data_IF_300941189367
#
_entry.id   IF_300941189367
#
_cell.length_a   1.000
_cell.length_b   1.000
_cell.length_c   1.000
_cell.angle_alpha   90.00
_cell.angle_beta   90.00
_cell.angle_gamma   90.00
#
_symmetry.space_group_name_H-M   'P 1'
#
loop_
_entity.id
_entity.type
_entity.pdbx_description
1 polymer ?
#
# COMPACT_ATOMS: atom_id res chain seq x y z
N UNK A 1 -25.35 26.25 6.90
CA UNK A 1 -24.06 26.02 6.04
C UNK A 1 -23.23 26.59 6.54
N UNK A 2 -22.39 25.48 7.34
CA UNK A 2 -21.27 25.92 7.82
C UNK A 2 -20.26 26.13 6.92
N UNK A 3 -19.14 27.63 7.28
CA UNK A 3 -18.22 28.10 6.50
C UNK A 3 -17.42 26.76 6.37
N UNK A 4 -17.44 26.04 5.12
CA UNK A 4 -16.55 24.77 4.85
C UNK A 4 -15.22 25.32 4.03
N UNK A 5 -14.13 24.99 5.02
CA UNK A 5 -12.50 25.61 4.22
C UNK A 5 -12.38 26.06 3.12
N UNK A 6 -11.52 27.14 2.96
CA UNK A 6 -11.89 28.20 1.88
C UNK A 6 -11.36 27.06 0.47
N UNK A 7 -12.14 26.73 -0.80
CA UNK A 7 -12.61 26.35 -2.24
C UNK A 7 -10.79 25.84 -2.33
N UNK A 8 -9.90 27.13 -2.26
CA UNK A 8 -8.70 26.63 -2.58
C UNK A 8 -7.55 25.40 -1.60
N UNK A 9 -8.01 25.47 -0.24
CA UNK A 9 -7.18 24.41 0.55
C UNK A 9 -7.87 23.57 0.48
N UNK A 10 -9.63 23.13 0.24
CA UNK A 10 -10.22 22.34 -0.40
C UNK A 10 -9.50 21.34 -1.44
N UNK A 11 -9.03 22.65 -2.63
CA UNK A 11 -8.37 21.36 -3.82
C UNK A 11 -7.37 20.74 -3.68
N UNK A 12 -6.67 21.30 -2.97
CA UNK A 12 -5.01 21.13 -2.88
C UNK A 12 -5.02 19.98 -2.21
N UNK A 13 -5.95 20.01 -0.54
CA UNK A 13 -5.84 19.37 -0.07
C UNK A 13 -6.54 17.62 -0.47
N UNK A 14 -7.16 17.75 -1.98
CA UNK A 14 -8.06 16.69 -2.56
C UNK A 14 -6.56 15.86 -3.56
N UNK A 15 -5.99 16.97 -3.95
CA UNK A 15 -4.76 16.56 -5.01
C UNK A 15 -3.75 15.81 -3.90
N UNK A 16 -3.31 16.31 -2.97
CA UNK A 16 -2.60 15.78 -2.40
C UNK A 16 -3.13 14.57 -1.92
N UNK A 17 -4.12 14.24 -1.55
CA UNK A 17 -4.45 13.33 -1.12
C UNK A 17 -4.54 12.25 -2.06
N UNK A 18 -5.13 12.98 -3.23
CA UNK A 18 -5.02 11.86 -4.62
C UNK A 18 -3.81 11.13 -4.89
N UNK A 19 -2.49 11.93 -4.70
CA UNK A 19 -0.96 11.69 -5.27
C UNK A 19 -0.52 10.99 -4.18
N UNK A 20 -0.89 10.91 -3.00
CA UNK A 20 -0.71 10.22 -2.15
C UNK A 20 -1.26 9.10 -2.31
N UNK A 21 -2.33 8.78 -2.75
CA UNK A 21 -3.18 7.01 -3.08
C UNK A 21 -2.41 6.95 -3.96
N UNK A 22 -2.15 7.35 -5.19
CA UNK A 22 -1.44 6.57 -6.35
C UNK A 22 0.07 6.41 -6.27
N UNK A 23 0.82 7.38 -5.98
CA UNK A 23 2.56 6.68 -5.00
C UNK A 23 2.01 5.47 -4.33
N UNK A 24 1.27 5.09 -3.48
CA UNK A 24 1.16 4.17 -2.39
C UNK A 24 0.77 3.00 -3.26
N UNK A 25 -0.44 3.15 -4.40
CA UNK A 25 -0.60 2.40 -4.84
C UNK A 25 0.52 1.78 -6.29
N UNK A 26 1.54 2.70 -6.66
CA UNK A 26 2.76 2.56 -6.96
C UNK A 26 3.75 1.80 -6.38
N UNK A 27 3.61 2.33 -5.16
CA UNK A 27 4.43 1.46 -4.42
C UNK A 27 4.14 -0.09 -4.00
N UNK A 28 2.94 -0.39 -4.31
CA UNK A 28 2.79 -1.74 -4.34
C UNK A 28 2.54 -2.67 -5.67
N UNK A 29 2.41 -1.92 -6.62
CA UNK A 29 2.15 -2.46 -7.75
C UNK A 29 3.92 -2.39 -8.54
N UNK A 30 4.47 -1.97 -7.95
CA UNK A 30 6.36 -2.12 -8.23
C UNK A 30 7.25 -3.15 -7.62
N UNK A 31 6.52 -3.97 -6.68
CA UNK A 31 7.25 -4.87 -6.08
C UNK A 31 8.07 -6.06 -6.23
N UNK A 32 8.16 -6.19 -7.57
CA UNK A 32 9.37 -6.49 -7.99
C UNK A 32 10.22 -5.56 -8.48
N UNK A 33 10.43 -4.52 -8.49
CA UNK A 33 11.57 -3.66 -9.11
C UNK A 33 11.64 -2.91 -7.63
N UNK A 34 12.04 -3.39 -6.79
CA UNK A 34 12.64 -2.88 -5.90
C UNK A 34 13.12 -1.08 -5.64
N UNK A 35 13.83 -0.57 -6.63
CA UNK A 35 14.00 0.92 -6.96
C UNK A 35 12.96 1.62 -6.81
N UNK A 36 12.57 1.02 -7.67
CA UNK A 36 10.89 2.04 -8.61
C UNK A 36 10.36 1.71 -7.45
N UNK A 37 9.76 0.82 -6.58
CA UNK A 37 9.43 0.97 -5.15
C UNK A 37 9.14 1.66 -4.23
N UNK A 38 11.03 1.66 -4.02
CA UNK A 38 11.75 2.36 -3.14
C UNK A 38 11.58 4.39 -3.18
N UNK A 39 11.12 4.41 -4.88
CA UNK A 39 11.03 5.49 -4.91
C UNK A 39 9.72 6.39 -4.74
N UNK A 40 8.88 5.21 -5.11
CA UNK A 40 7.09 5.68 -5.16
C UNK A 40 6.81 5.59 -3.12
N UNK A 41 7.43 4.90 -2.58
CA UNK A 41 7.72 4.92 -1.10
C UNK A 41 7.71 6.31 -0.45
N UNK A 42 9.06 7.29 -1.12
CA UNK A 42 10.30 8.62 -0.79
C UNK A 42 9.00 9.42 -0.86
N UNK A 43 8.16 8.96 -2.35
CA UNK A 43 7.42 10.33 -2.80
C UNK A 43 5.94 10.29 -2.22
N UNK A 44 5.42 8.67 -1.52
CA UNK A 44 4.41 8.76 -0.56
C UNK A 44 4.39 9.57 0.59
N UNK A 45 5.61 9.49 0.96
CA UNK A 45 6.30 9.90 2.66
C UNK A 45 5.87 11.48 2.04
N UNK A 46 6.97 12.22 1.21
CA UNK A 46 6.92 13.56 1.03
C UNK A 46 5.82 13.99 0.83
N UNK A 47 4.46 13.27 0.65
CA UNK A 47 3.40 13.96 0.24
C UNK A 47 2.30 13.90 1.41
N UNK A 48 2.62 12.84 2.20
CA UNK A 48 1.77 12.93 3.22
C UNK A 48 2.31 13.95 4.10
N UNK A 49 3.42 14.15 4.50
CA UNK A 49 4.09 15.59 5.17
C UNK A 49 3.59 16.71 4.74
N UNK A 50 3.44 16.89 3.08
CA UNK A 50 2.78 17.78 2.77
C UNK A 50 1.35 18.17 2.77
N UNK A 51 0.71 16.81 3.25
CA UNK A 51 -0.14 16.89 3.95
C UNK A 51 -0.48 17.43 5.29
N UNK A 52 0.70 16.78 6.06
CA UNK A 52 0.28 17.54 7.75
C UNK A 52 0.48 18.73 7.64
N UNK A 53 1.29 19.42 6.70
CA UNK A 53 1.51 21.09 6.76
C UNK A 53 0.26 21.83 6.27
N UNK A 54 -0.28 20.74 5.53
CA UNK A 54 -1.44 22.01 4.62
C UNK A 54 -2.55 21.85 6.13
N UNK A 55 -2.62 20.62 6.58
CA UNK A 55 -3.33 20.88 8.21
C UNK A 55 -3.36 22.15 9.22
N UNK A 56 -1.63 21.88 9.24
CA UNK A 56 -1.19 22.55 10.09
C UNK A 56 -1.22 24.08 9.87
N UNK A 57 -0.99 24.23 8.82
CA UNK A 57 -0.93 26.18 8.45
C UNK A 57 -2.30 26.73 9.12
N UNK A 58 -2.44 28.11 9.26
CA UNK A 58 -3.28 28.47 10.87
C UNK A 58 -4.55 28.40 10.40
N UNK A 59 -5.31 27.32 11.31
CA UNK A 59 -6.26 26.93 12.25
C UNK A 59 -5.53 27.91 13.70
N UNK A 60 -5.44 29.28 13.16
CA UNK A 60 -4.91 30.06 14.45
C UNK A 60 -5.72 31.31 14.78
N UNK A 61 -6.72 31.88 13.49
CA UNK A 61 -8.00 32.30 13.95
C UNK A 61 -8.86 31.93 14.91
N UNK A 62 -8.78 32.66 15.89
CA UNK A 62 -9.33 32.16 17.26
C UNK A 62 -10.86 31.97 17.05
N UNK A 63 -11.46 30.52 17.25
CA UNK A 63 -12.43 29.94 16.96
C UNK A 63 -12.12 28.70 16.38
N UNK A 64 -11.72 27.19 16.26
CA UNK A 64 -11.27 26.61 15.93
C UNK A 64 -12.77 25.67 14.85
N UNK A 65 -13.24 25.94 13.89
CA UNK A 65 -14.13 25.39 13.66
C UNK A 65 -13.98 23.56 13.43
N UNK A 66 -15.05 22.80 14.45
CA UNK A 66 -15.01 21.86 14.67
C UNK A 66 -14.84 20.71 13.46
N UNK A 67 -14.30 20.81 12.64
CA UNK A 67 -14.10 20.28 11.49
C UNK A 67 -12.75 20.05 11.61
N UNK A 68 -11.77 20.79 11.65
CA UNK A 68 -10.07 21.14 11.85
C UNK A 68 -9.82 19.56 12.41
N UNK A 69 -10.61 19.10 14.09
CA UNK A 69 -10.19 18.18 14.55
C UNK A 69 -10.81 16.49 13.93
N UNK A 70 -11.60 16.77 12.99
CA UNK A 70 -12.38 15.60 12.14
C UNK A 70 -11.28 15.58 10.94
N UNK A 71 -10.64 16.71 10.58
CA UNK A 71 -9.81 16.41 9.72
C UNK A 71 -8.56 15.74 9.99
N UNK A 72 -7.84 16.63 10.88
CA UNK A 72 -6.67 15.32 11.90
C UNK A 72 -6.67 14.46 12.12
N UNK A 73 -8.31 14.07 12.89
CA UNK A 73 -8.28 12.28 13.00
C UNK A 73 -8.35 11.89 11.77
N UNK A 74 -9.25 11.89 10.54
CA UNK A 74 -9.34 11.17 9.83
C UNK A 74 -7.70 11.04 8.86
N UNK A 75 -6.94 12.17 8.69
CA UNK A 75 -5.52 12.02 8.28
C UNK A 75 -5.03 11.06 9.45
N UNK A 76 -4.61 11.05 10.73
CA UNK A 76 -4.32 10.24 11.62
C UNK A 76 -4.67 9.02 11.10
N UNK A 77 -5.62 8.55 10.75
CA UNK A 77 -6.35 7.03 10.71
C UNK A 77 -5.36 6.57 9.19
N UNK A 78 -5.59 7.42 8.20
CA UNK A 78 -5.04 7.15 7.48
C UNK A 78 -3.40 6.76 7.18
N UNK A 79 -2.68 7.77 7.77
CA UNK A 79 -1.37 7.31 8.73
C UNK A 79 -0.81 6.11 9.47
N UNK A 80 -1.78 5.70 10.30
CA UNK A 80 -1.74 4.71 11.49
C UNK A 80 -2.03 3.34 10.14
N UNK A 81 -2.73 3.44 9.56
CA UNK A 81 -3.23 2.34 8.35
C UNK A 81 -1.72 1.69 7.54
N UNK A 82 -1.50 2.64 6.61
CA UNK A 82 -0.50 2.91 6.14
C UNK A 82 1.01 2.28 6.51
N UNK A 83 1.03 2.80 7.88
CA UNK A 83 2.42 2.36 9.41
C UNK A 83 1.72 1.16 9.14
N UNK A 84 0.90 0.69 10.16
CA UNK A 84 0.45 -0.61 10.32
C UNK A 84 0.81 -1.73 8.89
N UNK A 85 0.63 -1.22 7.65
CA UNK A 85 0.78 -2.07 6.44
C UNK A 85 2.01 -2.34 6.08
N UNK A 86 2.86 -1.17 6.49
CA UNK A 86 4.15 -1.38 6.30
C UNK A 86 5.12 -2.13 7.48
N UNK A 87 4.73 -2.09 8.20
CA UNK A 87 5.81 -2.76 9.50
C UNK A 87 5.23 -4.40 9.09
N UNK A 88 3.76 -4.83 8.69
CA UNK A 88 3.48 -6.17 8.17
C UNK A 88 4.54 -6.52 7.01
N UNK A 89 4.74 -5.48 6.55
CA UNK A 89 5.36 -5.81 5.11
C UNK A 89 6.88 -6.24 5.28
N UNK A 90 7.57 -5.77 6.47
CA UNK A 90 8.76 -5.90 6.98
C UNK A 90 8.43 -6.89 7.95
N UNK A 91 8.27 -7.64 8.13
CA UNK A 91 8.06 -8.75 9.03
C UNK A 91 8.81 -9.73 8.01
N UNK A 92 9.66 -9.69 7.85
CA UNK A 92 9.82 -11.08 7.59
C UNK A 92 10.81 -11.86 8.17
N UNK A 93 10.32 -13.60 7.37
CA UNK A 93 10.73 -14.78 8.37
C UNK A 93 12.07 -14.50 8.27
N UNK A 94 13.01 -14.93 9.80
CA UNK A 94 14.52 -14.82 9.77
C UNK A 94 15.04 -15.52 8.96
N UNK A 95 15.89 -15.30 8.49
CA UNK A 95 16.91 -15.78 7.60
C UNK A 95 17.20 -17.47 7.97
N UNK A 96 17.56 -16.93 9.07
CA UNK A 96 17.84 -18.36 10.38
C UNK A 96 17.08 -19.17 10.25
N UNK A 97 15.69 -19.32 10.05
CA UNK A 97 14.71 -19.74 10.25
C UNK A 97 14.53 -20.89 8.87
N UNK A 98 14.62 -19.91 8.11
CA UNK A 98 14.45 -20.66 6.76
C UNK A 98 16.33 -21.86 6.46
N UNK A 99 17.18 -21.03 7.03
CA UNK A 99 18.47 -21.58 6.68
C UNK A 99 18.09 -22.92 7.58
N UNK A 100 18.05 -22.87 8.54
CA UNK A 100 17.57 -24.06 9.44
C UNK A 100 17.04 -25.13 9.10
N UNK A 101 15.40 -25.07 8.41
CA UNK A 101 14.96 -25.50 7.59
C UNK A 101 14.95 -26.27 6.80
N UNK A 102 16.02 -25.50 5.74
CA UNK A 102 16.95 -26.14 4.85
C UNK A 102 17.93 -27.10 5.47
N UNK A 103 18.53 -26.60 6.40
CA UNK A 103 19.62 -27.98 6.82
C UNK A 103 19.02 -29.06 7.31
N UNK A 104 17.37 -28.92 8.04
CA UNK A 104 16.60 -30.03 8.46
C UNK A 104 16.34 -30.64 7.38
N UNK A 105 15.75 -30.15 6.61
CA UNK A 105 15.21 -30.52 5.13
C UNK A 105 16.51 -31.42 4.70
N UNK A 106 17.84 -31.00 4.53
CA UNK A 106 19.03 -31.80 4.14
C UNK A 106 19.58 -33.08 4.59
N UNK A 107 19.39 -32.85 5.65
CA UNK A 107 20.30 -34.26 6.79
C UNK A 107 19.24 -34.98 6.74
N UNK A 108 17.48 -35.00 6.37
CA UNK A 108 16.05 -35.58 6.77
C UNK A 108 16.42 -36.16 5.43
N UNK A 109 16.44 -35.68 4.06
CA UNK A 109 16.89 -36.44 3.06
C UNK A 109 18.22 -36.74 3.09
N UNK A 110 19.18 -36.68 3.31
CA UNK A 110 20.33 -37.47 3.17
C UNK A 110 20.56 -38.71 4.57
N UNK A 111 19.71 -38.62 5.83
CA UNK A 111 19.68 -40.03 6.23
C UNK A 111 18.63 -40.82 6.15
N UNK A 112 17.34 -40.30 5.09
CA UNK A 112 16.78 -41.27 4.40
C UNK A 112 17.40 -42.16 3.11
N UNK A 113 18.14 -41.77 2.53
CA UNK A 113 19.05 -42.21 1.53
C UNK A 113 20.04 -42.97 2.03
N UNK A 114 20.54 -42.70 3.02
CA UNK A 114 22.09 -43.82 3.77
C UNK A 114 21.04 -45.11 4.09
N UNK A 115 19.59 -45.09 4.98
CA UNK A 115 18.84 -46.11 5.39
C UNK A 115 17.94 -46.78 4.16
N UNK A 116 17.98 -45.94 3.23
CA UNK A 116 17.60 -46.79 1.67
C UNK A 116 18.19 -48.49 1.76
N UNK A 117 17.21 -49.51 1.54
CA UNK A 117 17.54 -50.58 0.92
C UNK A 117 18.42 -50.41 -0.48
N UNK A 118 19.08 -51.29 -0.76
CA UNK A 118 19.85 -50.97 -2.29
C UNK A 118 18.64 -51.77 -3.25
N UNK A 119 17.79 -52.11 -2.93
CA UNK A 119 16.41 -52.34 -3.74
C UNK A 119 15.87 -51.22 -4.62
N UNK A 120 15.68 -51.09 -5.73
CA UNK A 120 14.85 -50.53 -6.24
C UNK A 120 13.76 -49.82 -6.29
N UNK A 121 13.06 -50.93 -5.74
CA UNK A 121 11.46 -50.41 -5.26
C UNK A 121 11.87 -49.20 -4.24
N UNK A 122 12.66 -48.65 -3.36
CA UNK A 122 12.31 -47.97 -2.54
C UNK A 122 12.87 -46.11 -2.95
N UNK A 123 13.23 -46.07 -4.30
CA UNK A 123 13.65 -44.96 -5.12
C UNK A 123 12.64 -43.98 -5.07
N UNK A 124 10.98 -44.54 -5.31
CA UNK A 124 10.03 -43.20 -5.44
C UNK A 124 9.75 -42.65 -4.33
N UNK A 125 9.95 -43.82 -3.27
CA UNK A 125 9.84 -42.73 -2.08
C UNK A 125 10.62 -41.96 -1.56
N UNK A 126 11.82 -41.93 -1.67
CA UNK A 126 12.88 -41.12 -2.10
C UNK A 126 12.82 -39.61 -2.27
N UNK A 127 12.39 -40.31 -4.06
CA UNK A 127 12.09 -38.80 -4.99
C UNK A 127 10.70 -38.25 -4.37
N UNK A 128 9.66 -39.09 -3.94
CA UNK A 128 8.75 -38.31 -3.58
C UNK A 128 8.58 -37.01 -2.05
N UNK A 129 9.42 -37.92 -1.38
CA UNK A 129 10.20 -36.77 0.01
C UNK A 129 10.67 -35.67 -0.31
N UNK A 130 11.97 -36.06 -1.10
CA UNK A 130 13.23 -34.39 -1.94
C UNK A 130 11.89 -33.76 -2.39
N UNK A 131 11.06 -34.06 -3.27
CA UNK A 131 9.90 -33.12 -3.73
C UNK A 131 9.18 -32.37 -2.85
N UNK A 132 8.42 -33.29 -1.99
CA UNK A 132 7.54 -32.74 -0.50
C UNK A 132 8.48 -31.38 0.12
N UNK A 133 10.09 -32.29 0.54
CA UNK A 133 10.57 -30.98 1.21
C UNK A 133 11.24 -30.01 0.49
N UNK A 134 11.63 -29.79 -0.82
CA UNK A 134 11.68 -28.90 -1.50
C UNK A 134 10.48 -28.07 -2.47
N UNK A 135 9.03 -28.74 -2.18
CA UNK A 135 7.78 -27.35 -2.28
C UNK A 135 7.74 -27.15 -0.95
N UNK A 136 7.40 -27.85 0.16
CA UNK A 136 7.53 -26.41 1.00
C UNK A 136 8.70 -26.27 1.45
N UNK A 137 10.15 -26.00 1.07
CA UNK A 137 10.99 -24.85 1.55
C UNK A 137 10.23 -23.75 0.39
N UNK A 138 9.96 -24.07 -0.95
CA UNK A 138 9.52 -23.00 -1.93
C UNK A 138 8.27 -22.81 -1.66
N UNK A 139 7.45 -23.20 -0.87
CA UNK A 139 6.22 -22.78 -0.16
C UNK A 139 6.12 -21.69 0.37
N UNK A 140 7.11 -22.08 1.54
CA UNK A 140 7.40 -20.79 2.71
C UNK A 140 8.08 -19.56 2.31
N UNK A 141 9.03 -20.28 1.11
CA UNK A 141 9.61 -18.63 0.69
C UNK A 141 8.58 -17.79 -0.21
N UNK A 142 7.54 -18.65 -0.64
CA UNK A 142 6.21 -18.02 -1.54
C UNK A 142 4.91 -17.14 -0.50
N UNK A 143 5.37 -18.25 0.90
CA UNK A 143 4.66 -16.98 2.23
C UNK A 143 5.09 -16.50 2.79
N UNK A 144 6.59 -16.02 2.53
CA UNK A 144 7.36 -14.73 2.71
C UNK A 144 7.44 -13.76 2.68
N UNK A 145 7.11 -13.48 1.06
CA UNK A 145 7.24 -12.35 0.22
C UNK A 145 5.85 -11.99 -0.08
N UNK A 146 4.62 -11.70 0.16
CA UNK A 146 3.69 -10.98 -0.06
C UNK A 146 3.59 -10.48 -1.40
N UNK A 147 4.44 -9.75 -1.48
CA UNK A 147 4.43 -9.23 -2.85
C UNK A 147 5.07 -9.82 -3.76
N UNK A 148 5.67 -10.68 -3.82
CA UNK A 148 5.93 -10.89 -5.06
C UNK A 148 5.81 -12.85 -5.46
N UNK A 149 5.05 -13.41 -4.23
CA UNK A 149 4.90 -14.82 -4.23
C UNK A 149 3.29 -14.95 -5.35
N UNK A 150 3.17 -15.83 -5.11
CA UNK A 150 1.89 -16.61 -5.60
C UNK A 150 1.02 -16.19 -5.34
N UNK A 151 0.51 -15.97 -3.48
CA UNK A 151 -0.67 -15.26 -3.49
C UNK A 151 -0.79 -14.01 -2.51
N UNK A 152 -0.55 -12.78 -3.81
CA UNK A 152 -0.82 -11.25 -4.20
C UNK A 152 -1.90 -10.76 -3.17
N UNK A 153 -1.86 -9.73 -3.11
CA UNK A 153 -3.25 -8.69 -2.41
C UNK A 153 -3.47 -7.77 -3.19
N UNK A 154 -4.91 -8.11 -3.35
CA UNK A 154 -5.16 -7.35 -4.57
C UNK A 154 -5.40 -5.93 -4.04
N UNK A 155 -5.00 -4.51 -4.92
CA UNK A 155 -4.89 -3.24 -4.57
C UNK A 155 -6.65 -2.62 -4.84
N UNK A 156 -7.50 -3.25 -5.54
CA UNK A 156 -8.54 -2.87 -6.24
C UNK A 156 -9.52 -2.16 -4.98
N UNK A 157 -9.05 -2.28 -3.76
CA UNK A 157 -9.80 -1.21 -2.98
C UNK A 157 -9.20 0.25 -3.07
N UNK A 158 -8.00 0.27 -3.77
CA UNK A 158 -7.24 1.99 -3.60
C UNK A 158 -7.33 2.46 -5.21
N UNK A 159 -7.60 1.21 -6.00
CA UNK A 159 -8.15 1.53 -7.18
C UNK A 159 -9.44 2.54 -7.46
N UNK A 160 -10.20 2.03 -6.74
CA UNK A 160 -11.64 2.19 -6.49
C UNK A 160 -11.71 3.64 -6.10
N UNK A 161 -11.03 3.67 -4.82
CA UNK A 161 -11.06 5.21 -4.19
C UNK A 161 -10.15 6.18 -5.16
N UNK A 162 -9.55 5.55 -6.04
CA UNK A 162 -8.61 6.78 -6.54
C UNK A 162 -9.83 7.09 -7.83
N UNK A 163 -10.65 6.56 -8.12
CA UNK A 163 -11.11 6.36 -9.22
C UNK A 163 -12.45 7.38 -8.76
N UNK A 164 -13.08 7.15 -7.49
CA UNK A 164 -14.13 8.51 -7.01
C UNK A 164 -13.52 9.35 -6.81
N UNK A 165 -12.15 9.31 -6.54
CA UNK A 165 -11.71 10.83 -6.33
C UNK A 165 -11.53 11.78 -7.63
N UNK A 166 -11.17 10.80 -8.79
CA UNK A 166 -11.53 11.43 -10.10
C UNK A 166 -12.34 12.00 -10.71
N UNK A 167 -13.64 11.42 -10.29
CA UNK A 167 -15.20 11.57 -10.92
C UNK A 167 -15.16 13.02 -10.00
N UNK A 168 -15.20 13.45 -8.76
CA UNK A 168 -15.72 14.02 -7.87
C UNK A 168 -14.46 15.74 -8.45
N UNK A 169 -13.23 15.11 -8.74
CA UNK A 169 -12.63 16.73 -9.28
C UNK A 169 -13.35 17.03 -10.57
N UNK A 170 -13.55 16.12 -11.46
CA UNK A 170 -14.64 15.97 -12.80
C UNK A 170 -15.80 16.99 -12.45
N UNK A 171 -16.36 16.65 -11.52
CA UNK A 171 -17.96 17.22 -11.12
C UNK A 171 -17.62 18.96 -10.38
N UNK A 172 -16.54 18.97 -9.91
CA UNK A 172 -16.06 20.23 -9.31
C UNK A 172 -15.87 21.45 -10.68
N UNK A 173 -14.99 21.03 -11.98
CA UNK A 173 -14.86 21.87 -12.75
C UNK A 173 -15.98 21.57 -13.37
N UNK A 174 -17.18 20.92 -13.66
CA UNK A 174 -18.10 21.19 -14.82
C UNK A 174 -19.03 22.16 -13.74
N UNK A 175 -18.87 22.33 -12.67
CA UNK A 175 -19.87 23.45 -11.82
C UNK A 175 -19.37 24.84 -12.02
N UNK A 176 -17.92 24.91 -12.03
CA UNK A 176 -17.35 26.02 -12.45
C UNK A 176 -17.62 26.75 -13.28
N UNK A 177 -17.57 26.11 -14.66
CA UNK A 177 -17.60 25.96 -16.40
C UNK A 177 -19.58 26.49 -16.27
N UNK A 178 -20.36 26.44 -15.39
CA UNK A 178 -21.39 26.77 -15.69
C UNK A 178 -22.09 28.11 -15.16
N UNK A 179 -21.44 28.56 -14.61
CA UNK A 179 -21.81 29.59 -13.89
C UNK A 179 -22.07 31.17 -15.21
N UNK A 180 -23.37 31.44 -15.06
CA UNK A 180 -23.27 32.61 -16.27
C UNK A 180 -22.60 34.15 -15.62
N UNK A 181 -21.78 34.55 -16.87
CA UNK A 181 -21.18 35.66 -16.89
C UNK A 181 -22.60 36.56 -16.31
N UNK A 182 -21.91 37.51 -15.38
CA UNK A 182 -23.08 38.55 -14.36
C UNK A 182 -23.76 39.42 -16.09
N UNK A 183 -24.97 39.55 -16.63
CA UNK A 183 -24.99 40.67 -17.48
C UNK A 183 -25.30 41.57 -16.92
N UNK A 184 -24.21 42.46 -17.39
CA UNK A 184 -24.10 43.69 -17.18
C UNK A 184 -25.60 44.69 -17.56
N UNK A 185 -26.23 45.25 -16.27
CA UNK A 185 -27.17 45.70 -16.82
C UNK A 185 -26.87 47.03 -17.64
N UNK A 186 -27.26 47.95 -18.80
CA UNK A 186 -27.21 48.88 -19.41
C UNK A 186 -27.72 50.09 -18.41
N UNK A 187 -26.46 51.21 -17.99
CA UNK A 187 -26.59 52.36 -17.10
C UNK A 187 -27.78 53.23 -18.63
N UNK A 188 -28.76 53.95 -17.53
CA UNK A 188 -29.83 54.64 -18.15
C UNK A 188 -29.41 56.15 -17.72
#
# INVERSE_FOLDING_TARGET
RLPLVPHAQQAEMAQLTRNYAEQRLAYFTFGIDKDTALIADKAADDTIQRLWEAVRHPSTVRGVPPIAGTIVDHLGRIDDAAWRRDALGREHVPRLVIDMLAIFSFFTSVGMGFAAPRDLRTHPTHLIFFALNASAIMLMLDLDEPRTGLVTVSQRPMEEVIAIMAAHAGDADRVTATTPTPMTAPAS
#
